data_IF_582965525259
#
_entry.id   IF_582965525259
#
_cell.length_a   1.000
_cell.length_b   1.000
_cell.length_c   1.000
_cell.angle_alpha   90.00
_cell.angle_beta   90.00
_cell.angle_gamma   90.00
#
_symmetry.space_group_name_H-M   'P 1'
#
loop_
_entity.id
_entity.type
_entity.pdbx_description
1 polymer ?
#
# COMPACT_ATOMS: atom_id res chain seq x y z
N UNK A 1 -11.84 11.18 -14.96
CA UNK A 1 -10.55 11.09 -14.48
C UNK A 1 -10.52 9.99 -13.57
N UNK A 2 -9.34 9.19 -13.26
CA UNK A 2 -9.30 8.25 -12.76
C UNK A 2 -8.56 8.32 -11.27
N UNK A 3 -8.02 9.49 -11.26
CA UNK A 3 -7.26 10.36 -9.64
C UNK A 3 -8.20 11.47 -9.16
N UNK A 4 -8.42 11.68 -7.72
CA UNK A 4 -8.59 13.09 -7.06
C UNK A 4 -7.29 14.07 -6.91
N UNK A 5 -6.59 14.78 -7.98
CA UNK A 5 -5.56 15.27 -8.22
C UNK A 5 -5.41 16.50 -6.73
N UNK A 6 -6.27 17.18 -6.61
CA UNK A 6 -6.53 17.73 -5.26
C UNK A 6 -6.61 17.21 -3.96
N UNK A 7 -6.51 15.65 -3.66
CA UNK A 7 -6.08 14.77 -2.70
C UNK A 7 -5.15 14.30 -2.52
N UNK A 8 -4.50 13.95 -3.53
CA UNK A 8 -2.80 13.40 -4.36
C UNK A 8 -1.53 14.17 -4.03
N UNK A 9 -0.33 14.12 -3.40
CA UNK A 9 0.80 14.91 -3.68
C UNK A 9 1.69 13.96 -3.89
N UNK A 10 1.84 12.22 -3.91
CA UNK A 10 2.95 11.79 -4.64
C UNK A 10 1.76 10.59 -5.34
N UNK A 11 2.42 9.82 -6.86
CA UNK A 11 2.07 8.87 -7.21
C UNK A 11 3.43 7.76 -7.58
N UNK A 12 3.04 6.59 -7.17
CA UNK A 12 4.45 5.60 -8.01
C UNK A 12 3.61 4.35 -8.51
N UNK A 13 4.77 4.42 -9.83
CA UNK A 13 4.22 3.91 -11.03
C UNK A 13 4.92 2.55 -11.26
N UNK A 14 4.46 1.23 -11.57
CA UNK A 14 5.38 -0.03 -11.70
C UNK A 14 6.21 0.57 -12.98
N UNK A 15 5.46 0.84 -13.73
CA UNK A 15 6.11 1.73 -15.35
C UNK A 15 5.90 2.99 -15.56
N UNK A 16 6.82 3.47 -16.24
CA UNK A 16 6.94 4.89 -17.08
C UNK A 16 5.65 5.62 -17.06
N UNK A 17 4.53 5.91 -16.38
CA UNK A 17 3.59 6.66 -16.52
C UNK A 17 3.46 7.71 -18.36
N UNK A 18 1.88 7.46 -18.79
CA UNK A 18 1.70 8.18 -19.49
C UNK A 18 2.42 9.81 -19.87
N UNK A 19 2.45 10.30 -21.17
CA UNK A 19 2.59 11.63 -21.12
C UNK A 19 1.64 12.42 -20.68
N UNK A 20 0.63 12.18 -20.98
CA UNK A 20 -0.99 13.11 -20.07
C UNK A 20 -1.11 12.81 -18.66
N UNK A 21 -0.34 11.86 -18.17
CA UNK A 21 -0.20 11.30 -16.76
C UNK A 21 0.83 12.65 -16.12
N UNK A 22 2.22 12.31 -16.88
CA UNK A 22 2.99 13.29 -16.43
C UNK A 22 2.63 14.71 -16.72
N UNK A 23 2.12 15.26 -17.75
CA UNK A 23 1.42 16.87 -17.69
C UNK A 23 0.60 17.21 -16.68
N UNK A 24 -0.26 16.01 -16.52
CA UNK A 24 -1.89 16.15 -15.21
C UNK A 24 -1.09 16.56 -13.52
N UNK A 25 0.26 15.33 -13.57
CA UNK A 25 0.59 15.51 -12.51
C UNK A 25 1.59 17.06 -12.16
N UNK A 26 2.39 17.03 -13.11
CA UNK A 26 2.64 18.41 -12.97
C UNK A 26 2.00 19.94 -13.22
N UNK A 27 0.89 19.66 -13.40
CA UNK A 27 0.07 20.93 -13.44
C UNK A 27 -0.61 20.79 -12.04
N UNK A 28 -0.44 19.60 -11.20
CA UNK A 28 -1.42 19.54 -10.15
C UNK A 28 -0.54 19.80 -8.91
N UNK A 29 0.98 19.96 -9.18
CA UNK A 29 2.24 19.92 -8.27
C UNK A 29 2.34 18.56 -7.81
N UNK A 30 1.60 17.68 -8.53
CA UNK A 30 1.87 15.82 -7.94
C UNK A 30 2.96 15.48 -8.21
N UNK A 31 3.60 15.10 -7.20
CA UNK A 31 5.20 14.33 -7.55
C UNK A 31 5.01 13.08 -8.02
N UNK A 32 5.73 12.28 -8.82
CA UNK A 32 6.47 11.38 -9.86
C UNK A 32 6.94 9.92 -9.50
N UNK A 33 6.94 8.94 -8.77
CA UNK A 33 8.38 7.96 -9.02
C UNK A 33 7.88 6.52 -9.38
N UNK A 34 8.44 5.96 -9.84
CA UNK A 34 8.49 4.68 -10.42
C UNK A 34 9.44 3.60 -9.63
N UNK A 35 9.36 2.55 -9.99
CA UNK A 35 9.81 1.36 -9.47
C UNK A 35 11.27 1.80 -9.41
N UNK A 36 12.21 1.44 -8.91
CA UNK A 36 13.68 1.58 -9.15
C UNK A 36 14.17 0.59 -9.81
N UNK A 37 13.18 -0.97 -9.89
CA UNK A 37 13.94 -2.18 -10.62
C UNK A 37 15.10 -2.19 -9.52
N UNK A 38 14.92 -2.71 -8.34
CA UNK A 38 16.44 -3.15 -7.82
C UNK A 38 17.30 -4.09 -8.13
N UNK A 39 18.41 -4.13 -8.01
CA UNK A 39 19.12 -5.24 -8.54
C UNK A 39 19.16 -6.61 -7.41
N UNK A 40 19.58 -7.37 -8.19
CA UNK A 40 20.12 -9.05 -7.04
C UNK A 40 20.93 -8.27 -6.04
N UNK A 41 20.62 -8.51 -4.57
CA UNK A 41 20.62 -8.26 -3.38
C UNK A 41 22.22 -8.62 -3.27
N UNK A 42 23.14 -9.60 -3.92
CA UNK A 42 24.22 -9.75 -3.89
C UNK A 42 25.14 -8.24 -4.23
N UNK A 43 24.26 -7.61 -5.08
CA UNK A 43 25.41 -7.03 -5.89
C UNK A 43 24.66 -4.98 -4.48
N UNK A 44 24.42 -5.41 -3.84
CA UNK A 44 23.88 -4.25 -3.18
C UNK A 44 25.55 -3.67 -2.13
N UNK A 45 26.26 -4.63 -1.78
CA UNK A 45 27.71 -4.73 -1.07
C UNK A 45 28.61 -4.09 -2.02
N UNK A 46 28.46 -4.36 -3.14
CA UNK A 46 29.28 -3.22 -3.75
C UNK A 46 29.50 -2.35 -4.35
N UNK A 47 30.36 -1.54 -4.19
CA UNK A 47 30.16 0.23 -4.22
C UNK A 47 30.14 0.41 -5.82
N UNK A 48 30.48 -0.26 -6.46
CA UNK A 48 31.49 0.13 -8.20
C UNK A 48 29.23 -0.13 -9.18
N UNK A 49 29.05 -1.41 -8.34
CA UNK A 49 27.73 -1.62 -8.79
C UNK A 49 26.56 -1.10 -8.24
N UNK A 50 26.78 -0.30 -6.97
CA UNK A 50 25.64 0.76 -6.66
C UNK A 50 25.84 1.88 -7.14
N UNK A 51 27.54 2.62 -7.60
CA UNK A 51 27.39 3.73 -8.22
C UNK A 51 26.82 3.45 -9.56
N UNK A 52 26.53 2.49 -10.52
CA UNK A 52 26.46 1.71 -11.76
C UNK A 52 24.87 2.05 -11.61
N UNK A 53 24.13 1.65 -10.72
CA UNK A 53 22.55 1.47 -10.30
C UNK A 53 22.22 2.85 -9.73
N UNK A 54 23.17 3.87 -9.41
CA UNK A 54 22.27 4.95 -9.39
C UNK A 54 22.67 6.13 -10.48
N UNK A 55 23.68 5.91 -11.38
CA UNK A 55 23.56 6.73 -12.26
C UNK A 55 22.54 6.44 -13.21
N UNK A 56 21.90 4.95 -13.75
CA UNK A 56 21.06 4.51 -14.04
C UNK A 56 19.62 4.99 -13.59
N UNK A 57 19.40 5.17 -12.11
CA UNK A 57 17.86 5.40 -11.83
C UNK A 57 18.29 7.09 -12.27
N UNK A 58 19.33 7.96 -12.25
CA UNK A 58 19.34 9.42 -12.58
C UNK A 58 18.38 9.64 -14.04
N UNK A 59 19.19 8.34 -14.69
CA UNK A 59 18.66 8.30 -16.49
C UNK A 59 17.37 8.22 -16.13
N UNK A 60 16.67 6.93 -15.93
CA UNK A 60 15.43 7.04 -15.54
C UNK A 60 14.72 7.80 -14.97
N UNK A 61 14.98 8.83 -13.96
CA UNK A 61 14.41 10.04 -13.54
C UNK A 61 13.95 11.30 -15.19
N UNK A 62 15.15 11.13 -15.42
CA UNK A 62 15.32 12.21 -16.50
C UNK A 62 14.21 11.91 -17.61
N UNK A 63 15.02 10.73 -18.02
CA UNK A 63 14.17 10.00 -19.73
C UNK A 63 12.38 10.17 -19.52
N UNK A 64 12.08 9.57 -18.15
CA UNK A 64 10.79 9.00 -17.62
C UNK A 64 10.08 11.29 -16.99
N UNK A 65 10.74 11.91 -17.01
CA UNK A 65 10.50 13.54 -15.98
C UNK A 65 9.53 12.93 -14.99
N UNK A 66 10.54 12.40 -14.31
CA UNK A 66 9.97 11.73 -12.69
C UNK A 66 10.61 12.59 -11.66
N UNK A 67 9.79 12.84 -10.63
CA UNK A 67 10.32 13.06 -9.47
C UNK A 67 11.18 12.41 -8.24
N UNK A 68 11.27 11.42 -9.02
CA UNK A 68 11.98 10.28 -7.62
C UNK A 68 12.01 8.79 -8.26
N UNK A 69 12.52 7.17 -7.95
CA UNK A 69 11.86 5.85 -7.66
C UNK A 69 11.40 5.41 -6.21
N UNK A 70 10.82 4.99 -6.40
CA UNK A 70 11.10 4.20 -5.35
C UNK A 70 11.10 2.70 -4.88
N UNK A 71 11.92 2.00 -3.82
CA UNK A 71 12.33 1.07 -3.46
C UNK A 71 11.06 -0.06 -3.18
N UNK A 72 11.12 -1.08 -3.50
CA UNK A 72 9.92 -1.85 -2.72
C UNK A 72 10.29 -3.40 -2.95
N UNK A 73 11.24 -3.50 -2.05
CA UNK A 73 12.46 -4.75 -1.66
C UNK A 73 11.70 -5.77 -0.57
N UNK A 74 11.07 -6.88 -0.87
CA UNK A 74 9.58 -7.51 -0.04
C UNK A 74 10.67 -8.96 0.31
N UNK A 75 11.95 -9.29 0.16
CA UNK A 75 12.16 -10.25 0.34
C UNK A 75 13.34 -10.33 2.26
N UNK A 76 13.31 -11.62 1.86
CA UNK A 76 13.21 -11.80 4.25
C UNK A 76 14.68 -12.54 4.04
N UNK A 77 15.26 -12.66 5.79
CA UNK A 77 16.50 -13.66 5.59
C UNK A 77 17.49 -13.06 5.18
N UNK A 78 17.79 -11.36 4.74
CA UNK A 78 19.07 -10.47 4.76
C UNK A 78 20.09 -11.25 5.64
N UNK A 79 21.14 -11.44 5.53
CA UNK A 79 22.66 -11.00 6.13
C UNK A 79 22.97 -9.81 6.50
N UNK A 80 23.20 -9.52 7.94
CA UNK A 80 23.99 -8.33 8.32
C UNK A 80 24.32 -7.57 6.89
N UNK A 81 25.44 -8.15 6.54
CA UNK A 81 26.16 -7.66 5.26
C UNK A 81 25.43 -7.32 4.30
N UNK A 82 24.24 -7.65 3.85
CA UNK A 82 22.82 -7.25 2.97
C UNK A 82 21.87 -6.52 3.16
N UNK A 83 21.39 -6.14 4.52
CA UNK A 83 20.89 -4.99 5.06
C UNK A 83 21.83 -3.79 5.38
N UNK A 84 22.49 -3.34 5.52
CA UNK A 84 24.10 -2.46 5.26
C UNK A 84 24.04 -2.41 3.59
N UNK A 85 23.90 -3.23 3.26
CA UNK A 85 24.26 -3.02 1.68
C UNK A 85 22.98 -2.02 0.74
N UNK A 86 21.75 -2.52 1.46
CA UNK A 86 20.56 -2.01 1.13
C UNK A 86 20.53 -0.35 1.38
N UNK A 87 20.98 -0.26 2.91
CA UNK A 87 20.87 0.98 2.45
C UNK A 87 21.67 1.78 2.20
N UNK A 88 23.10 1.64 1.41
CA UNK A 88 24.30 2.13 1.39
C UNK A 88 23.50 2.11 -0.28
N UNK A 89 22.57 1.24 -0.80
CA UNK A 89 22.22 1.37 -2.03
C UNK A 89 20.83 2.68 -2.07
N UNK A 90 20.41 2.97 -1.14
CA UNK A 90 19.47 3.68 -0.78
C UNK A 90 20.00 4.92 -0.65
N UNK A 91 21.34 5.14 -0.35
CA UNK A 91 22.06 6.39 0.03
C UNK A 91 22.76 6.75 -1.45
N UNK A 92 22.94 5.67 -1.85
CA UNK A 92 23.38 6.07 -3.36
C UNK A 92 23.23 6.87 -3.94
N UNK A 93 21.66 5.98 -4.49
CA UNK A 93 20.76 6.28 -5.35
C UNK A 93 19.76 8.33 -4.64
N UNK A 94 19.92 7.84 -3.73
CA UNK A 94 19.40 9.36 -3.09
C UNK A 94 20.23 10.43 -3.25
N UNK A 95 21.59 10.48 -2.87
CA UNK A 95 22.89 11.15 -3.18
C UNK A 95 22.67 11.63 -4.92
N UNK A 96 22.69 10.49 -5.58
CA UNK A 96 22.60 10.84 -7.03
C UNK A 96 21.38 11.61 -7.72
N UNK A 97 19.97 11.51 -7.12
CA UNK A 97 19.05 11.95 -7.36
C UNK A 97 18.75 13.15 -7.10
N UNK A 98 19.61 13.55 -6.19
CA UNK A 98 19.76 15.56 -5.32
C UNK A 98 19.91 16.30 -6.12
N UNK A 99 20.89 16.37 -6.87
CA UNK A 99 20.75 17.49 -8.04
C UNK A 99 20.08 17.57 -8.97
N UNK A 100 18.77 16.70 -9.28
CA UNK A 100 17.84 16.66 -9.42
C UNK A 100 16.67 16.88 -8.93
N UNK A 101 16.77 17.80 -7.76
CA UNK A 101 15.33 18.17 -6.94
C UNK A 101 15.09 16.77 -6.82
N UNK A 102 15.20 15.74 -6.99
CA UNK A 102 14.90 14.40 -6.87
C UNK A 102 14.88 13.26 -5.93
N UNK A 103 14.29 12.39 -4.83
CA UNK A 103 14.42 11.65 -4.21
C UNK A 103 13.98 10.01 -4.36
N UNK A 104 14.32 9.20 -3.68
CA UNK A 104 13.17 8.42 -3.53
C UNK A 104 12.17 8.16 -2.04
N UNK A 105 11.60 7.14 -1.54
CA UNK A 105 10.86 6.52 -0.81
C UNK A 105 11.12 5.06 -0.94
N UNK A 106 10.86 4.17 0.27
CA UNK A 106 11.20 2.86 0.51
C UNK A 106 9.33 2.42 1.42
N UNK A 107 9.30 1.52 0.50
CA UNK A 107 8.09 0.44 0.83
C UNK A 107 8.31 -0.51 1.79
N UNK A 108 7.82 -0.58 3.29
CA UNK A 108 8.44 -1.16 3.82
C UNK A 108 6.96 -2.39 4.81
N UNK A 109 7.15 -3.49 5.17
CA UNK A 109 5.88 -4.34 5.79
C UNK A 109 4.94 -3.68 6.30
N UNK A 110 4.06 -4.65 6.77
CA UNK A 110 2.77 -3.79 8.10
C UNK A 110 3.39 -3.47 9.46
N UNK A 111 4.51 -4.25 9.28
CA UNK A 111 5.28 -3.91 10.95
C UNK A 111 6.79 -4.10 11.03
N UNK A 112 7.80 -3.87 11.23
CA UNK A 112 9.28 -4.03 11.41
C UNK A 112 10.04 -5.31 11.76
N UNK A 113 8.89 -6.58 12.48
CA UNK A 113 9.07 -7.55 12.45
C UNK A 113 8.21 -8.71 11.35
N UNK A 114 7.46 -7.92 10.59
CA UNK A 114 6.61 -8.57 9.40
C UNK A 114 7.52 -9.70 8.42
N UNK A 115 6.86 -10.40 8.59
CA UNK A 115 8.15 -12.11 7.99
C UNK A 115 9.61 -11.67 8.26
N UNK A 116 9.95 -11.27 9.36
CA UNK A 116 11.41 -10.88 9.65
C UNK A 116 12.19 -10.77 8.84
N UNK A 117 11.58 -9.39 7.76
CA UNK A 117 12.43 -8.00 7.19
C UNK A 117 13.79 -8.22 7.72
N UNK A 118 13.12 -6.89 9.00
CA UNK A 118 14.38 -6.40 9.97
C UNK A 118 14.89 -5.66 9.07
N UNK A 119 14.58 -4.93 8.34
CA UNK A 119 15.53 -4.07 7.85
C UNK A 119 16.08 -2.81 8.48
N UNK A 120 17.23 -2.00 7.93
CA UNK A 120 17.44 -0.85 8.89
C UNK A 120 16.96 0.18 8.45
N UNK A 121 15.78 0.29 9.12
CA UNK A 121 14.22 1.08 9.30
C UNK A 121 14.91 2.26 9.10
N UNK A 122 15.95 2.82 10.21
CA UNK A 122 16.08 4.42 10.45
C UNK A 122 17.20 4.91 9.74
N UNK A 123 18.54 4.10 8.94
CA UNK A 123 19.44 3.72 7.84
C UNK A 123 18.29 4.64 6.56
N UNK A 124 17.39 3.35 6.05
CA UNK A 124 16.23 4.07 5.08
C UNK A 124 15.93 5.13 5.44
N UNK A 125 15.03 5.33 5.96
CA UNK A 125 14.01 6.50 6.90
C UNK A 125 15.56 7.76 6.24
N UNK A 126 16.47 7.96 6.96
CA UNK A 126 17.31 8.74 6.77
C UNK A 126 17.78 8.86 4.80
N UNK A 127 17.98 7.82 4.25
CA UNK A 127 18.12 8.09 2.79
C UNK A 127 17.14 8.15 1.82
N UNK A 128 15.94 8.26 2.31
CA UNK A 128 14.62 8.69 1.68
C UNK A 128 13.71 9.59 2.14
N UNK A 129 12.54 9.97 1.31
CA UNK A 129 11.82 10.98 1.82
C UNK A 129 11.25 10.89 2.96
N UNK A 130 10.47 9.19 2.49
CA UNK A 130 9.92 8.78 3.83
C UNK A 130 9.97 7.55 3.66
N UNK A 131 9.46 6.22 4.73
CA UNK A 131 8.93 4.51 4.47
C UNK A 131 7.13 5.05 4.22
N UNK A 132 7.27 4.02 2.99
CA UNK A 132 5.47 3.68 3.63
C UNK A 132 5.31 2.57 3.39
N UNK A 133 4.79 2.75 4.45
CA UNK A 133 4.47 1.20 5.24
C UNK A 133 2.80 0.68 4.63
N UNK A 134 2.94 -0.19 4.30
CA UNK A 134 2.20 -1.47 3.70
C UNK A 134 1.75 -1.84 4.63
N UNK A 135 0.36 -1.07 5.38
CA UNK A 135 -0.53 -1.49 6.29
C UNK A 135 -1.79 -2.38 5.69
N UNK A 136 -0.96 -3.31 4.85
CA UNK A 136 -2.04 -4.17 4.57
C UNK A 136 -1.28 -5.95 4.47
N UNK A 137 -1.95 -6.90 3.77
CA UNK A 137 -1.94 -8.42 3.78
C UNK A 137 -0.42 -8.95 4.86
N UNK A 138 -1.03 -8.51 6.08
CA UNK A 138 -0.68 -8.52 7.27
C UNK A 138 -0.76 -10.14 7.93
N UNK A 139 -1.47 -11.05 6.93
CA UNK A 139 -1.57 -12.24 6.79
C UNK A 139 -2.03 -12.77 6.01
N UNK A 140 -1.24 -12.36 5.26
CA UNK A 140 -2.17 -12.58 3.84
C UNK A 140 -0.70 -14.09 2.94
N UNK A 141 0.21 -13.55 3.34
CA UNK A 141 1.05 -14.31 2.55
C UNK A 141 2.03 -15.19 3.32
N UNK A 142 1.78 -14.87 5.20
CA UNK A 142 2.31 -16.01 5.94
C UNK A 142 1.41 -16.92 6.62
N UNK A 143 1.55 -18.00 7.58
CA UNK A 143 0.78 -19.08 8.01
C UNK A 143 -0.66 -18.40 8.33
N UNK A 144 -1.35 -18.88 7.48
CA UNK A 144 -3.26 -18.84 7.83
C UNK A 144 -3.65 -19.32 8.93
N UNK A 145 -2.60 -20.35 9.48
CA UNK A 145 -3.16 -21.45 11.02
C UNK A 145 -3.47 -20.13 12.09
N UNK A 146 -2.70 -18.61 11.69
CA UNK A 146 -2.96 -17.66 12.84
C UNK A 146 -4.81 -17.07 12.57
N UNK A 147 -5.38 -17.33 11.61
CA UNK A 147 -6.80 -17.12 11.44
C UNK A 147 -7.64 -18.06 11.78
N UNK A 148 -7.09 -19.36 11.41
CA UNK A 148 -7.64 -20.54 11.95
C UNK A 148 -7.80 -21.18 13.52
N UNK A 149 -7.11 -20.43 14.04
CA UNK A 149 -6.69 -20.41 15.68
C UNK A 149 -7.31 -19.34 16.33
N UNK A 150 -7.98 -18.76 15.70
CA UNK A 150 -8.59 -16.98 15.86
C UNK A 150 -7.71 -16.29 16.75
N UNK A 151 -6.09 -16.65 16.41
CA UNK A 151 -5.23 -15.69 17.20
C UNK A 151 -5.10 -14.68 15.96
N UNK A 152 -5.47 -14.09 15.17
CA UNK A 152 -5.02 -13.09 14.18
C UNK A 152 -6.41 -13.06 13.35
N UNK A 153 -6.61 -12.09 12.63
CA UNK A 153 -8.19 -11.34 11.76
C UNK A 153 -7.85 -11.50 10.59
N UNK A 154 -8.93 -12.34 9.52
CA UNK A 154 -8.64 -12.60 8.52
C UNK A 154 -8.99 -10.76 7.42
N UNK A 155 -9.08 -9.79 7.82
CA UNK A 155 -9.32 -8.66 7.78
C UNK A 155 -8.01 -8.27 6.85
N UNK A 156 -7.86 -7.62 5.99
CA UNK A 156 -6.90 -7.06 5.40
C UNK A 156 -5.73 -6.18 6.12
N UNK A 157 -6.44 -4.87 6.35
CA UNK A 157 -5.96 -4.39 7.39
C UNK A 157 -7.02 -4.29 9.08
N UNK A 158 -6.19 -5.11 9.68
CA UNK A 158 -7.12 -5.07 11.25
C UNK A 158 -6.69 -3.81 11.93
N UNK A 159 -7.79 -3.24 12.78
CA UNK A 159 -7.29 -2.13 13.25
C UNK A 159 -6.37 -2.42 14.79
N UNK A 160 -5.95 -3.63 14.95
CA UNK A 160 -5.35 -4.09 15.89
C UNK A 160 -3.78 -4.33 15.38
N UNK A 161 -3.60 -4.55 14.32
CA UNK A 161 -1.79 -4.73 13.47
C UNK A 161 -1.58 -3.76 12.80
N UNK A 162 -2.34 -2.60 12.74
CA UNK A 162 -2.24 -1.62 12.09
C UNK A 162 -1.97 -0.34 13.22
N UNK A 163 -2.89 -0.58 14.19
CA UNK A 163 -2.03 0.12 15.69
C UNK A 163 -0.80 -0.54 16.28
N UNK A 164 -0.46 -1.98 16.30
CA UNK A 164 0.92 -2.33 16.61
C UNK A 164 1.95 -2.41 15.43
N UNK A 165 2.04 -2.34 14.45
CA UNK A 165 2.18 -1.93 13.23
C UNK A 165 3.37 -0.85 13.27
N UNK A 166 2.35 0.36 13.29
CA UNK A 166 3.02 2.06 13.27
C UNK A 166 3.79 2.12 14.57
N UNK A 167 3.17 1.78 15.88
CA UNK A 167 3.61 1.60 17.13
C UNK A 167 5.32 1.33 17.00
N UNK A 168 5.68 -0.10 16.00
CA UNK A 168 6.51 -0.23 16.02
C UNK A 168 7.66 0.35 15.21
N UNK A 169 6.99 0.99 13.93
CA UNK A 169 7.88 1.27 13.39
C UNK A 169 8.06 3.25 13.81
N UNK A 170 7.51 3.78 14.74
CA UNK A 170 7.66 4.85 15.48
C UNK A 170 8.58 4.39 16.86
N UNK A 171 8.56 3.64 17.16
CA UNK A 171 9.92 3.38 18.47
C UNK A 171 10.79 3.44 17.92
N UNK A 172 11.11 3.53 16.05
CA UNK A 172 12.77 3.28 15.35
C UNK A 172 13.18 4.33 14.34
N UNK A 173 11.98 4.99 14.15
CA UNK A 173 12.08 6.06 12.79
C UNK A 173 11.23 7.38 13.39
N UNK A 174 11.36 8.39 13.26
CA UNK A 174 10.92 9.37 13.32
C UNK A 174 9.26 9.13 12.79
N UNK A 175 8.40 9.94 13.14
CA UNK A 175 7.14 9.55 12.60
C UNK A 175 6.69 10.89 11.35
N UNK A 176 7.75 11.98 11.14
CA UNK A 176 7.69 12.78 9.87
C UNK A 176 8.33 12.45 8.79
N UNK A 177 8.87 10.82 9.05
CA UNK A 177 9.43 9.82 7.86
C UNK A 177 8.70 8.77 7.68
N UNK A 178 7.79 8.63 8.33
CA UNK A 178 6.56 7.40 7.95
C UNK A 178 5.20 7.96 7.33
N UNK A 179 4.69 7.14 6.29
CA UNK A 179 3.58 7.02 5.65
C UNK A 179 2.77 6.04 5.66
N UNK A 180 1.33 6.02 5.89
CA UNK A 180 0.53 4.93 6.50
C UNK A 180 -0.28 4.55 5.23
N UNK A 181 0.40 3.44 4.60
CA UNK A 181 -0.92 3.01 3.39
C UNK A 181 -1.59 1.85 4.03
N UNK A 182 -3.04 2.11 3.33
CA UNK A 182 -4.25 1.34 3.67
C UNK A 182 -4.54 0.47 2.23
N UNK A 183 -5.62 -0.26 2.61
CA UNK A 183 -5.80 -1.18 1.16
C UNK A 183 -7.04 -0.57 0.77
N UNK A 184 -7.57 -0.12 -0.70
CA UNK A 184 -8.42 -0.15 -1.24
C UNK A 184 -8.91 -1.60 -2.26
N UNK A 185 -8.66 -2.52 -1.52
CA UNK A 185 -9.41 -3.58 -1.97
C UNK A 185 -9.36 -4.93 -0.91
N UNK A 186 -10.60 -5.59 -1.19
CA UNK A 186 -10.47 -7.29 0.10
C UNK A 186 -9.83 -8.38 -0.19
N UNK A 187 -10.44 -9.40 0.26
CA UNK A 187 -10.20 -10.59 0.27
C UNK A 187 -11.17 -11.60 0.50
N UNK A 188 -10.72 -12.89 -0.79
CA UNK A 188 -11.86 -13.53 -0.66
C UNK A 188 -11.89 -14.72 0.17
N UNK A 189 -12.97 -15.18 0.96
CA UNK A 189 -12.63 -16.67 1.49
C UNK A 189 -13.71 -17.85 1.29
N UNK A 190 -13.39 -19.05 1.35
CA UNK A 190 -13.88 -19.94 1.70
C UNK A 190 -14.40 -20.15 2.79
N UNK A 191 -16.35 -20.37 2.69
CA UNK A 191 -16.65 -20.62 4.47
C UNK A 191 -16.66 -22.50 4.24
N UNK A 192 -15.28 -22.53 4.99
CA UNK A 192 -15.85 -24.24 5.40
C UNK A 192 -15.30 -24.01 7.29
N UNK A 193 -15.47 -24.73 8.02
CA UNK A 193 -15.09 -24.77 9.08
C UNK A 193 -14.15 -24.11 10.01
N UNK A 194 -13.00 -23.86 8.57
CA UNK A 194 -12.20 -23.05 9.37
C UNK A 194 -12.00 -21.81 7.53
N UNK A 195 -11.69 -20.71 7.95
CA UNK A 195 -11.85 -19.75 6.29
C UNK A 195 -10.41 -20.04 5.92
N UNK A 196 -10.03 -20.66 4.36
CA UNK A 196 -9.55 -20.00 3.28
C UNK A 196 -9.39 -19.07 2.01
N UNK A 197 -8.23 -18.20 2.40
CA UNK A 197 -7.98 -17.52 1.37
C UNK A 197 -8.19 -17.75 -0.01
N UNK A 198 -9.22 -17.28 -0.40
CA UNK A 198 -9.10 -17.20 -2.13
C UNK A 198 -8.35 -16.36 -3.33
N UNK A 199 -7.96 -15.49 -2.60
CA UNK A 199 -6.95 -13.99 -3.07
C UNK A 199 -8.01 -12.85 -3.08
N UNK A 200 -6.99 -11.89 -3.35
CA UNK A 200 -7.41 -10.06 -3.17
C UNK A 200 -8.43 -10.41 -4.11
N UNK A 201 -9.74 -9.31 -4.09
CA UNK A 201 -10.47 -8.64 -4.66
C UNK A 201 -10.41 -6.66 -4.62
N UNK A 202 -10.88 -6.42 -5.77
CA UNK A 202 -10.35 -4.84 -5.90
C UNK A 202 -12.23 -4.52 -5.25
N UNK A 203 -11.75 -2.88 -4.71
CA UNK A 203 -12.75 -2.36 -3.70
C UNK A 203 -14.32 -2.42 -5.16
N UNK A 204 -13.68 -1.74 -6.15
CA UNK A 204 -14.60 -1.55 -7.12
C UNK A 204 -15.46 -3.20 -8.01
N UNK A 205 -15.06 -4.24 -7.77
CA UNK A 205 -16.07 -5.51 -7.55
C UNK A 205 -16.47 -5.94 -6.28
N UNK A 206 -16.06 -5.52 -5.22
CA UNK A 206 -17.36 -5.97 -4.19
C UNK A 206 -17.78 -4.66 -4.17
N UNK A 207 -18.33 -3.55 -4.90
CA UNK A 207 -19.05 -2.88 -5.36
C UNK A 207 -20.04 -3.02 -6.26
N UNK A 208 -19.15 -3.61 -7.50
CA UNK A 208 -20.29 -3.51 -9.06
C UNK A 208 -20.52 -5.14 -8.78
N UNK A 209 -19.50 -5.99 -8.16
CA UNK A 209 -20.00 -7.73 -8.94
C UNK A 209 -20.65 -8.44 -7.34
N UNK A 210 -20.95 -7.39 -6.14
CA UNK A 210 -21.23 -8.31 -4.77
C UNK A 210 -22.56 -7.09 -4.57
N UNK A 211 -22.28 -6.31 -4.14
CA UNK A 211 -22.98 -5.37 -3.08
C UNK A 211 -23.87 -4.79 -3.89
N UNK A 212 -23.77 -4.50 -4.93
CA UNK A 212 -25.24 -4.28 -5.69
C UNK A 212 -25.72 -5.12 -6.78
N UNK A 213 -25.43 -6.28 -6.59
CA UNK A 213 -25.97 -7.53 -7.06
C UNK A 213 -27.24 -8.05 -6.49
N UNK A 214 -28.15 -8.05 -6.81
CA UNK A 214 -30.02 -8.28 -6.34
C UNK A 214 -29.50 -9.79 -6.00
N UNK A 215 -29.78 -10.27 -4.68
CA UNK A 215 -30.13 -11.38 -3.93
C UNK A 215 -29.03 -12.35 -3.83
N UNK A 216 -27.09 -11.46 -4.02
CA UNK A 216 -26.34 -11.89 -4.01
C UNK A 216 -25.69 -12.35 -2.50
N UNK A 217 -25.76 -10.95 -2.03
CA UNK A 217 -25.30 -10.96 -0.50
C UNK A 217 -26.28 -11.54 0.36
N UNK A 218 -25.77 -12.51 1.05
CA UNK A 218 -26.95 -12.92 2.58
C UNK A 218 -26.94 -12.14 3.52
N UNK A 219 -25.81 -12.17 3.99
CA UNK A 219 -25.28 -11.40 4.98
C UNK A 219 -24.36 -10.23 4.78
N UNK A 220 -24.38 -8.92 5.73
CA UNK A 220 -23.57 -7.94 6.15
C UNK A 220 -23.09 -7.39 7.37
N UNK A 221 -22.29 -7.14 7.60
CA UNK A 221 -21.80 -6.69 9.13
C UNK A 221 -20.59 -5.88 9.34
N UNK A 222 -20.30 -4.98 10.22
CA UNK A 222 -19.15 -4.41 10.74
C UNK A 222 -18.60 -5.54 11.76
N UNK A 223 -17.36 -5.88 11.68
CA UNK A 223 -16.67 -6.36 12.83
C UNK A 223 -15.71 -5.58 13.37
N UNK A 224 -16.37 -5.58 14.73
CA UNK A 224 -16.00 -3.85 15.55
C UNK A 224 -14.01 -4.25 15.71
N UNK A 225 -14.09 -5.70 16.03
CA UNK A 225 -12.35 -5.66 16.50
C UNK A 225 -11.23 -5.24 15.19
N UNK A 226 -11.12 -5.51 13.71
CA UNK A 226 -10.86 -5.49 12.83
C UNK A 226 -11.38 -3.75 12.38
N UNK A 227 -12.48 -3.70 13.07
CA UNK A 227 -13.02 -1.88 12.01
C UNK A 227 -13.31 -2.45 10.06
N UNK A 228 -13.88 -3.50 10.01
CA UNK A 228 -13.99 -4.24 8.33
C UNK A 228 -15.29 -4.94 8.44
N UNK A 229 -15.71 -4.90 7.09
CA UNK A 229 -17.11 -5.24 6.74
C UNK A 229 -16.63 -6.77 6.09
N UNK A 230 -17.70 -7.41 6.79
CA UNK A 230 -17.66 -8.70 6.10
C UNK A 230 -19.22 -9.07 5.80
N UNK A 231 -18.84 -9.50 4.06
CA UNK A 231 -20.11 -9.77 3.23
C UNK A 231 -19.89 -11.63 3.87
N UNK A 232 -21.15 -12.29 3.83
CA UNK A 232 -21.32 -13.89 3.27
C UNK A 232 -22.37 -13.70 1.95
N UNK A 233 -22.30 -14.48 1.04
CA UNK A 233 -22.39 -14.59 -0.07
C UNK A 233 -23.92 -16.01 -0.06
N UNK A 234 -24.50 -15.76 -0.52
CA UNK A 234 -25.55 -17.13 -1.19
C UNK A 234 -24.76 -18.09 -2.12
N UNK A 235 -23.62 -18.41 -1.71
CA UNK A 235 -22.45 -19.36 -2.49
C UNK A 235 -21.25 -18.30 -2.46
N UNK A 236 -20.25 -18.24 -4.48
CA UNK A 236 -19.56 -17.46 -4.05
C UNK A 236 -20.07 -16.34 -4.35
N UNK A 237 -18.96 -15.70 -3.79
CA UNK A 237 -19.53 -13.91 -3.66
C UNK A 237 -19.30 -13.18 -5.47
N UNK A 238 -18.36 -13.88 -6.09
CA UNK A 238 -17.73 -13.96 -7.64
C UNK A 238 -18.36 -14.43 -8.70
N UNK A 239 -19.18 -14.71 -9.32
CA UNK A 239 -19.28 -15.56 -10.45
C UNK A 239 -18.09 -16.54 -11.49
N UNK A 240 -18.48 -17.53 -11.56
CA UNK A 240 -17.21 -17.88 -11.82
C UNK A 240 -15.99 -18.39 -10.80
N UNK A 241 -15.89 -18.08 -9.89
CA UNK A 241 -15.00 -18.08 -8.91
C UNK A 241 -15.51 -18.68 -7.40
N UNK A 242 -14.70 -18.68 -6.37
CA UNK A 242 -14.88 -19.58 -4.81
C UNK A 242 -14.55 -18.58 -4.01
N UNK A 243 -14.73 -18.98 -2.87
CA UNK A 243 -15.04 -17.71 -1.94
C UNK A 243 -16.46 -17.04 -1.62
N UNK A 244 -17.24 -17.57 -0.71
CA UNK A 244 -18.43 -17.14 0.11
C UNK A 244 -18.56 -15.67 1.00
N UNK A 245 -17.40 -15.20 1.60
CA UNK A 245 -17.10 -14.40 2.22
C UNK A 245 -16.15 -13.47 1.93
N UNK A 246 -16.45 -12.11 2.04
CA UNK A 246 -15.47 -11.05 1.55
C UNK A 246 -15.09 -10.33 2.58
N UNK A 247 -13.57 -9.76 2.88
CA UNK A 247 -13.74 -9.14 4.42
C UNK A 247 -12.72 -7.73 2.92
N UNK A 248 -13.62 -6.66 3.49
CA UNK A 248 -12.98 -5.60 2.48
C UNK A 248 -13.27 -4.23 3.54
N UNK A 249 -12.82 -2.91 3.55
CA UNK A 249 -13.19 -1.91 3.99
C UNK A 249 -13.35 -0.78 2.92
N UNK A 250 -14.39 0.10 3.53
CA UNK A 250 -14.89 1.31 2.84
C UNK A 250 -14.13 2.78 3.66
N UNK A 251 -14.64 3.72 3.31
CA UNK A 251 -14.41 4.98 3.93
C UNK A 251 -14.43 4.85 5.14
N UNK A 252 -15.52 4.54 5.46
CA UNK A 252 -15.96 4.29 6.81
C UNK A 252 -15.04 3.61 8.03
N UNK A 253 -14.63 2.81 7.47
CA UNK A 253 -13.77 1.44 7.94
C UNK A 253 -12.18 1.91 7.70
N UNK A 254 -12.06 2.28 7.20
CA UNK A 254 -10.87 3.25 6.97
C UNK A 254 -10.16 4.18 7.48
N UNK A 255 -11.11 4.98 7.33
CA UNK A 255 -11.18 7.03 8.72
C UNK A 255 -10.78 5.75 10.14
N UNK A 256 -11.02 4.96 10.98
CA UNK A 256 -10.44 4.93 12.33
C UNK A 256 -9.39 4.03 12.21
N UNK A 257 -8.64 4.17 11.25
CA UNK A 257 -7.58 3.25 10.77
C UNK A 257 -6.53 4.38 9.89
N UNK A 258 -6.42 5.11 9.59
CA UNK A 258 -6.16 6.77 9.45
C UNK A 258 -5.68 7.60 10.46
N UNK A 259 -6.93 7.36 11.24
CA UNK A 259 -6.88 7.95 12.50
C UNK A 259 -5.38 7.73 13.72
N UNK A 260 -4.84 6.46 13.22
CA UNK A 260 -3.76 5.92 13.93
C UNK A 260 -2.86 6.57 13.38
N UNK A 261 -2.66 7.18 11.71
CA UNK A 261 -1.76 7.88 11.73
C UNK A 261 -1.46 9.27 12.11
N UNK A 262 -2.60 10.15 11.95
CA UNK A 262 -2.95 11.05 12.87
C UNK A 262 -2.48 11.26 14.32
N UNK A 263 -2.79 10.54 14.82
CA UNK A 263 -2.74 10.12 16.39
C UNK A 263 -1.29 9.70 17.02
N UNK A 264 -0.50 9.21 16.10
CA UNK A 264 0.86 8.64 16.11
C UNK A 264 1.52 9.77 15.36
N UNK A 265 1.16 11.39 14.78
CA UNK A 265 2.13 11.99 14.29
C UNK A 265 2.67 11.44 13.19
N UNK A 266 2.03 10.92 12.12
CA UNK A 266 2.98 10.19 10.87
C UNK A 266 2.99 11.92 10.19
N UNK A 267 3.98 11.36 8.78
CA UNK A 267 4.32 12.65 7.69
C UNK A 267 2.72 12.48 6.87
N UNK A 268 2.04 11.42 6.72
CA UNK A 268 1.05 11.31 5.82
C UNK A 268 0.15 9.59 5.90
N UNK A 269 -0.82 10.11 4.94
CA UNK A 269 -1.30 8.03 4.50
C UNK A 269 -1.29 7.89 3.53
N UNK A 270 -1.59 6.90 2.90
CA UNK A 270 -1.89 6.59 1.49
C UNK A 270 -2.36 5.31 1.30
N UNK A 271 -2.59 4.78 -0.06
CA UNK A 271 -3.15 4.01 -0.44
C UNK A 271 -2.61 2.34 -1.34
N UNK A 272 -3.18 1.01 -0.75
CA UNK A 272 -3.01 0.15 -2.82
C UNK A 272 -4.42 0.02 -2.90
N UNK A 273 -4.91 0.09 -3.78
CA UNK A 273 -4.12 1.23 -4.69
C UNK A 273 -5.26 2.27 -5.66
N UNK A 274 -5.08 3.26 -5.95
CA UNK A 274 -6.01 4.49 -6.40
C UNK A 274 -7.32 3.85 -7.62
N UNK A 275 -6.30 3.28 -8.23
CA UNK A 275 -6.73 2.37 -9.38
C UNK A 275 -8.26 1.39 -9.44
N UNK A 276 -8.23 1.07 -7.96
CA UNK A 276 -9.00 -0.16 -6.98
C UNK A 276 -10.57 0.82 -7.19
N UNK A 277 -10.89 2.19 -7.37
CA UNK A 277 -11.99 3.05 -6.78
C UNK A 277 -12.76 2.28 -8.19
N UNK A 278 -14.48 2.36 -8.76
CA UNK A 278 -15.38 2.74 -9.41
C UNK A 278 -15.22 3.57 -10.28
N UNK A 279 -14.74 3.36 -11.98
CA UNK A 279 -15.22 4.93 -12.52
C UNK A 279 -16.20 5.32 -13.16
N UNK A 280 -16.53 6.45 -13.36
CA UNK A 280 -17.68 6.88 -14.48
C UNK A 280 -17.77 5.75 -15.75
N UNK A 281 -18.88 5.36 -15.91
CA UNK A 281 -18.85 4.14 -17.59
C UNK A 281 -19.75 4.83 -18.56
N UNK A 282 -19.78 4.92 -19.49
CA UNK A 282 -20.66 6.01 -20.36
C UNK A 282 -22.00 6.84 -19.99
N UNK A 283 -21.02 7.97 -19.26
CA UNK A 283 -21.56 8.99 -18.77
C UNK A 283 -22.66 8.37 -17.44
N UNK A 284 -22.09 7.65 -16.90
CA UNK A 284 -22.94 7.22 -15.73
C UNK A 284 -22.31 6.82 -14.63
N UNK A 285 -22.46 7.62 -13.39
CA UNK A 285 -21.69 7.39 -12.33
C UNK A 285 -22.18 6.91 -11.00
N UNK A 286 -23.06 5.90 -10.94
CA UNK A 286 -23.68 4.98 -9.89
C UNK A 286 -23.06 5.21 -8.67
N UNK A 287 -21.49 5.28 -8.75
CA UNK A 287 -20.31 5.42 -7.62
C UNK A 287 -19.73 6.54 -7.12
N UNK A 288 -20.30 7.58 -7.74
CA UNK A 288 -19.65 8.90 -7.85
C UNK A 288 -19.69 9.16 -5.82
N UNK A 289 -20.65 9.14 -5.48
CA UNK A 289 -20.59 9.51 -3.52
C UNK A 289 -19.24 8.37 -2.99
N UNK A 290 -19.71 6.94 -3.28
CA UNK A 290 -18.42 5.74 -2.32
C UNK A 290 -17.10 6.74 -3.09
N UNK A 291 -16.82 6.65 -4.34
CA UNK A 291 -15.74 7.28 -4.52
C UNK A 291 -15.06 8.44 -4.18
N UNK A 292 -16.02 9.49 -3.80
CA UNK A 292 -15.94 10.99 -3.33
C UNK A 292 -15.58 10.33 -1.28
N UNK A 293 -16.24 9.88 -1.13
CA UNK A 293 -15.77 9.41 0.11
C UNK A 293 -14.87 8.66 0.59
N UNK A 294 -13.91 7.89 -0.67
CA UNK A 294 -13.11 7.01 -0.38
C UNK A 294 -11.51 8.04 -0.03
N UNK A 295 -12.01 9.13 -1.41
CA UNK A 295 -11.02 10.29 -1.43
C UNK A 295 -10.98 11.09 -0.12
N UNK A 296 -12.35 11.44 0.86
CA UNK A 296 -12.16 12.32 1.73
C UNK A 296 -11.54 11.23 2.27
N UNK A 297 -11.59 10.17 3.00
CA UNK A 297 -11.17 9.31 3.83
C UNK A 297 -9.54 9.73 4.05
N UNK A 298 -8.95 9.44 2.79
CA UNK A 298 -7.12 9.93 2.85
C UNK A 298 -7.18 11.68 3.18
N UNK A 299 -8.00 13.17 2.15
CA UNK A 299 -7.78 13.71 2.04
C UNK A 299 -7.98 14.82 4.01
N UNK A 300 -9.20 13.89 4.48
CA UNK A 300 -9.50 14.48 5.48
C UNK A 300 -8.62 13.42 6.81
N UNK A 301 -7.74 12.18 6.57
CA UNK A 301 -7.04 12.03 7.68
C UNK A 301 -6.69 12.49 8.97
N UNK A 302 -5.86 13.85 9.10
CA UNK A 302 -5.76 14.51 9.69
C UNK A 302 -6.13 15.85 10.30
N UNK A 303 -7.99 15.69 9.87
CA UNK A 303 -8.87 16.84 10.76
C UNK A 303 -9.62 15.88 11.93
#
# INVERSE_FOLDING_TARGET
ETWNWDAITELGFWSAPSDDVRQKAKSNGVRLFQDAHLPDRKDWSDADKRAAFAKAKVDQVRENSLDGVFFDFEGTGLTNKEKDGYTKLAEAVSSALRPLNASIFVCVGASPSYEFRNYDYSGLANASDFLFIMGYDAHFWDDYTCVAKGTCSPAEAPLKDITKGVAGYVSQVSPDKLVLGLPWYGQRYTDVLLPFNMGQIDYKDVLENVVNVTGRVKKRYLDQDSQSWVLHCHGACMDGEKGGVIWYDDAQTLQPKYQIARDQGLLGVGMWAADKLPYPKDGKDPFAKEREDMWNAISNWNK
#
